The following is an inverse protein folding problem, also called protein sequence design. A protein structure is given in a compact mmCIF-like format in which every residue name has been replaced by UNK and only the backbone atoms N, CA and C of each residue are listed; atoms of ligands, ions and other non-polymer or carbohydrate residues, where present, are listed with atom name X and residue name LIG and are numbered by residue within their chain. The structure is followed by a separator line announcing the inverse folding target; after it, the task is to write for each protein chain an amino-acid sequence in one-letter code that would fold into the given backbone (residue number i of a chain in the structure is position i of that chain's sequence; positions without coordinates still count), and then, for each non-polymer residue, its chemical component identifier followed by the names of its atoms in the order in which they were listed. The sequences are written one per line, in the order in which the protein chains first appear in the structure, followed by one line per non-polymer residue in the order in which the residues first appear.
data_IF_078334720382
#
_entry.id   IF_078334720382
#
_cell.length_a   1.000
_cell.length_b   1.000
_cell.length_c   1.000
_cell.angle_alpha   90.00
_cell.angle_beta   90.00
_cell.angle_gamma   90.00
#
_symmetry.space_group_name_H-M   'P 1'
#
loop_
_entity.id
_entity.type
_entity.pdbx_description
1 polymer ?
#
# COMPACT_ATOMS: atom_id res chain seq x y z
N UNK A 1 -33.25 -22.19 15.84
CA UNK A 1 -32.45 -22.21 16.39
C UNK A 1 -33.36 -20.69 17.44
N UNK A 2 -33.94 -20.87 18.37
CA UNK A 2 -34.98 -19.58 18.50
C UNK A 2 -34.30 -18.22 18.97
N UNK A 3 -33.92 -17.21 18.43
CA UNK A 3 -33.86 -15.75 19.33
C UNK A 3 -34.25 -15.65 20.24
N UNK A 4 -32.95 -15.01 21.09
CA UNK A 4 -33.20 -14.71 22.62
C UNK A 4 -33.53 -13.28 22.68
N UNK A 5 -34.04 -12.83 23.73
CA UNK A 5 -33.79 -11.54 24.10
C UNK A 5 -32.70 -11.20 24.02
N UNK A 6 -32.52 -9.97 23.75
CA UNK A 6 -31.06 -9.53 23.34
C UNK A 6 -30.14 -9.90 22.78
N UNK A 7 -30.82 -10.24 21.66
CA UNK A 7 -29.61 -11.18 20.23
C UNK A 7 -29.30 -9.73 19.52
N UNK A 8 -28.27 -8.97 19.03
CA UNK A 8 -28.16 -7.66 18.09
C UNK A 8 -27.87 -8.32 16.43
N UNK A 9 -29.06 -7.84 15.76
CA UNK A 9 -28.94 -8.42 14.22
C UNK A 9 -28.82 -7.61 13.26
N UNK A 10 -28.10 -6.97 12.06
CA UNK A 10 -27.41 -6.72 11.49
C UNK A 10 -28.22 -7.04 10.83
N UNK A 11 -29.32 -5.74 10.23
CA UNK A 11 -29.95 -6.06 9.29
C UNK A 11 -29.87 -4.65 8.12
N UNK A 12 -29.66 -5.43 7.19
CA UNK A 12 -29.50 -4.54 5.87
C UNK A 12 -30.67 -4.29 4.68
N UNK A 13 -31.36 -3.28 4.64
CA UNK A 13 -31.90 -3.05 3.80
C UNK A 13 -32.76 -1.34 3.71
N UNK A 14 -33.56 -1.53 2.94
CA UNK A 14 -34.54 0.10 2.68
C UNK A 14 -34.85 0.78 4.02
N UNK A 15 -33.95 2.37 3.79
CA UNK A 15 -34.74 2.91 5.72
C UNK A 15 -35.95 2.94 5.94
N UNK A 16 -36.75 3.00 4.88
CA UNK A 16 -38.62 3.03 4.95
C UNK A 16 -39.06 1.41 5.15
N UNK A 17 -38.68 0.53 4.90
CA UNK A 17 -38.77 -0.91 5.85
C UNK A 17 -37.92 -1.06 6.86
N UNK A 18 -36.91 -0.61 7.39
CA UNK A 18 -35.95 -0.80 8.96
C UNK A 18 -37.37 0.20 9.55
N UNK A 19 -37.58 1.30 9.26
CA UNK A 19 -38.39 2.20 10.04
C UNK A 19 -39.46 1.16 10.32
N UNK A 20 -40.52 0.75 9.66
CA UNK A 20 -41.77 -0.11 9.84
C UNK A 20 -41.11 -1.47 10.73
N UNK A 21 -40.35 -1.96 10.74
CA UNK A 21 -39.84 -3.06 11.43
C UNK A 21 -39.41 -2.78 13.03
N UNK A 22 -39.17 -1.10 13.11
CA UNK A 22 -38.70 -0.58 14.73
C UNK A 22 -40.21 -0.25 14.96
N UNK A 23 -41.33 0.14 14.42
CA UNK A 23 -42.30 0.44 14.59
C UNK A 23 -43.47 -0.62 15.57
N UNK A 24 -43.10 -1.59 14.81
CA UNK A 24 -43.93 -2.97 15.09
C UNK A 24 -43.63 -3.43 16.89
N UNK A 25 -42.31 -2.76 17.47
CA UNK A 25 -42.45 -2.97 19.25
C UNK A 25 -41.53 -4.32 19.25
N UNK A 26 -40.99 -5.02 18.40
CA UNK A 26 -40.34 -6.16 18.69
C UNK A 26 -38.55 -5.69 18.72
N UNK A 27 -38.65 -4.73 18.06
CA UNK A 27 -36.59 -4.26 17.70
C UNK A 27 -36.47 -3.01 17.86
N UNK A 28 -35.21 -2.73 18.59
CA UNK A 28 -34.97 -1.26 19.02
C UNK A 28 -33.66 -1.19 17.77
N UNK A 29 -33.84 -0.10 16.87
CA UNK A 29 -32.69 0.19 16.51
C UNK A 29 -31.48 0.91 17.06
N UNK A 30 -30.26 -0.06 17.48
CA UNK A 30 -29.08 0.15 18.04
C UNK A 30 -28.24 1.37 17.39
N UNK A 31 -28.55 1.64 16.12
CA UNK A 31 -26.99 2.02 15.44
C UNK A 31 -27.44 1.84 13.89
N UNK A 32 -27.59 2.85 12.78
CA UNK A 32 -27.41 3.45 11.38
C UNK A 32 -25.67 3.21 10.87
N UNK A 33 -25.32 1.96 10.87
CA UNK A 33 -24.52 2.02 10.09
C UNK A 33 -24.47 2.37 8.65
N UNK A 34 -23.92 3.40 8.27
CA UNK A 34 -24.11 4.15 6.94
C UNK A 34 -23.23 3.21 6.22
N UNK A 35 -23.25 2.02 5.88
CA UNK A 35 -21.63 1.78 4.60
C UNK A 35 -22.53 2.64 3.41
N UNK A 36 -21.77 3.68 3.29
CA UNK A 36 -21.60 4.15 1.73
C UNK A 36 -21.19 3.14 1.13
N UNK A 37 -21.51 2.20 0.33
CA UNK A 37 -21.63 1.62 -0.34
C UNK A 37 -20.95 2.50 -2.14
N UNK A 38 -20.07 2.63 -2.30
CA UNK A 38 -19.43 3.48 -3.18
C UNK A 38 -19.41 2.38 -4.31
N UNK A 39 -19.97 1.98 -4.88
CA UNK A 39 -19.66 1.69 -6.55
C UNK A 39 -19.25 1.95 -7.21
N UNK A 40 -17.71 2.28 -7.52
CA UNK A 40 -16.70 2.83 -7.77
C UNK A 40 -16.78 2.07 -9.22
N UNK A 41 -17.91 2.47 -10.11
CA UNK A 41 -18.47 2.23 -11.35
C UNK A 41 -17.03 1.54 -12.47
N UNK A 42 -15.71 2.59 -12.10
CA UNK A 42 -14.54 2.69 -12.94
C UNK A 42 -13.47 2.43 -12.26
N UNK A 43 -13.55 1.38 -11.74
CA UNK A 43 -12.31 0.60 -11.06
C UNK A 43 -11.43 -0.32 -11.82
N UNK A 44 -11.94 -0.39 -13.36
CA UNK A 44 -10.55 -1.19 -14.14
C UNK A 44 -10.15 -0.07 -14.60
N UNK A 45 -10.64 1.71 -14.85
CA UNK A 45 -9.44 2.90 -15.29
C UNK A 45 -8.38 2.85 -14.60
N UNK A 46 -8.83 2.92 -12.92
CA UNK A 46 -7.75 2.87 -11.99
C UNK A 46 -6.32 1.98 -12.43
N UNK A 47 -6.85 0.78 -12.74
CA UNK A 47 -6.03 -0.72 -13.28
C UNK A 47 -5.22 -0.12 -14.63
N UNK A 48 -5.56 0.36 -14.94
CA UNK A 48 -5.49 0.54 -16.48
C UNK A 48 -4.68 1.56 -16.83
N UNK A 49 -4.86 2.90 -15.96
CA UNK A 49 -3.38 3.74 -16.34
C UNK A 49 -2.18 3.61 -15.56
N UNK A 50 -2.68 2.62 -14.02
CA UNK A 50 -1.64 2.52 -13.30
C UNK A 50 -0.23 1.58 -14.50
N UNK A 51 -1.19 0.77 -15.21
CA UNK A 51 -0.38 -0.32 -15.77
C UNK A 51 0.13 0.24 -16.60
N UNK A 52 0.08 0.96 -17.49
CA UNK A 52 0.31 1.61 -19.18
C UNK A 52 1.48 2.81 -18.27
N UNK A 53 1.52 3.47 -17.02
CA UNK A 53 2.30 3.89 -17.01
C UNK A 53 3.73 3.54 -16.33
N UNK A 54 3.14 1.91 -15.95
CA UNK A 54 4.63 0.87 -15.61
C UNK A 54 5.21 0.45 -17.11
N UNK A 55 4.56 0.49 -18.00
CA UNK A 55 5.03 -0.39 -19.31
C UNK A 55 5.71 1.01 -19.88
N UNK A 56 5.33 2.34 -20.18
CA UNK A 56 5.69 2.83 -20.35
C UNK A 56 7.23 3.21 -19.70
N UNK A 57 7.35 3.33 -18.44
CA UNK A 57 8.60 3.51 -17.35
C UNK A 57 9.54 2.78 -17.93
N UNK A 58 9.33 1.36 -17.84
CA UNK A 58 9.84 0.42 -18.54
C UNK A 58 10.33 0.29 -19.70
N UNK A 59 10.00 0.63 -20.87
CA UNK A 59 10.37 1.15 -22.18
C UNK A 59 11.46 1.90 -22.17
N UNK A 60 11.54 2.90 -20.86
CA UNK A 60 12.31 3.60 -21.00
C UNK A 60 12.45 5.15 -21.65
N UNK A 61 10.77 5.78 -21.79
CA UNK A 61 10.63 6.36 -22.50
C UNK A 61 10.02 8.19 -21.75
N UNK A 62 9.90 7.44 -20.12
CA UNK A 62 9.74 8.71 -19.43
C UNK A 62 9.95 8.37 -18.28
N UNK A 63 10.69 8.63 -17.81
CA UNK A 63 11.10 8.94 -15.67
C UNK A 63 10.03 8.50 -15.26
N UNK A 64 10.48 6.94 -14.40
CA UNK A 64 9.61 6.64 -13.58
C UNK A 64 8.31 7.43 -12.78
N UNK A 65 9.57 8.67 -12.08
CA UNK A 65 8.46 9.71 -11.35
C UNK A 65 7.66 10.33 -12.38
N UNK A 66 7.98 10.98 -13.47
CA UNK A 66 7.40 11.79 -14.32
C UNK A 66 5.73 10.79 -15.24
N UNK A 67 6.25 9.65 -15.24
CA UNK A 67 5.08 8.68 -15.57
C UNK A 67 4.43 8.56 -14.15
N UNK A 68 4.18 8.37 -13.00
CA UNK A 68 4.12 8.25 -11.57
C UNK A 68 3.00 9.62 -11.33
N UNK A 69 3.46 10.45 -11.59
CA UNK A 69 2.82 11.81 -11.74
C UNK A 69 1.52 11.88 -12.52
N UNK A 70 1.92 11.57 -13.65
CA UNK A 70 0.85 11.70 -14.54
C UNK A 70 -0.57 10.77 -14.35
N UNK A 71 -0.04 9.92 -13.86
CA UNK A 71 -0.91 9.01 -13.89
C UNK A 71 -1.76 9.14 -12.42
N UNK A 72 -1.27 9.91 -11.55
CA UNK A 72 -1.41 10.52 -10.68
C UNK A 72 -3.25 11.73 -10.71
N UNK A 73 -2.23 12.57 -11.88
CA UNK A 73 -3.22 13.53 -12.02
C UNK A 73 -4.02 12.97 -12.97
N UNK A 74 -3.98 12.14 -13.90
CA UNK A 74 -5.02 11.63 -14.32
C UNK A 74 -6.05 10.81 -13.61
N UNK A 75 -5.90 9.90 -12.51
CA UNK A 75 -7.00 9.49 -11.99
C UNK A 75 -7.56 10.26 -11.11
N UNK A 76 -7.36 11.80 -10.35
CA UNK A 76 -7.71 12.67 -9.83
C UNK A 76 -8.55 13.63 -10.71
N UNK A 77 -8.32 13.12 -11.97
CA UNK A 77 -8.86 15.01 -12.97
C UNK A 77 -10.19 13.72 -13.06
N UNK A 78 -10.23 12.36 -13.32
CA UNK A 78 -11.13 11.65 -13.77
C UNK A 78 -11.97 11.55 -12.24
N UNK A 79 -11.87 11.98 -11.40
CA UNK A 79 -12.50 11.77 -10.32
C UNK A 79 -12.65 10.43 -9.40
N UNK A 80 -12.22 9.64 -9.79
CA UNK A 80 -11.89 7.91 -9.30
C UNK A 80 -11.24 8.27 -8.38
N UNK A 81 -10.80 8.59 -7.63
CA UNK A 81 -10.28 8.75 -6.40
C UNK A 81 -9.80 10.44 -5.77
N UNK A 82 -10.56 10.79 -4.59
CA UNK A 82 -10.51 11.95 -4.51
C UNK A 82 -8.76 11.90 -3.65
N UNK A 83 -8.52 13.32 -3.25
CA UNK A 83 -7.37 13.63 -2.51
C UNK A 83 -7.07 13.55 -1.35
N UNK A 84 -8.40 13.46 -0.88
CA UNK A 84 -8.13 13.02 0.58
C UNK A 84 -8.32 11.60 0.74
N UNK A 85 -8.70 10.62 0.28
CA UNK A 85 -8.99 9.27 0.04
C UNK A 85 -7.76 9.09 -0.07
N UNK A 86 -6.73 9.60 -1.26
CA UNK A 86 -5.71 9.34 -1.58
C UNK A 86 -4.60 9.87 -0.34
N UNK A 87 -4.62 10.78 0.19
CA UNK A 87 -3.47 10.96 1.33
C UNK A 87 -3.70 10.13 2.36
N UNK A 88 -5.27 9.51 2.71
CA UNK A 88 -5.24 8.64 3.92
C UNK A 88 -4.71 7.37 3.72
N UNK A 89 -4.60 6.69 2.72
CA UNK A 89 -4.19 6.17 1.95
C UNK A 89 -2.55 5.67 1.76
N UNK A 90 -1.95 7.10 1.68
CA UNK A 90 -0.82 7.04 2.44
C UNK A 90 0.34 6.89 3.46
N UNK A 91 0.85 5.42 3.43
CA UNK A 91 1.52 5.21 4.91
C UNK A 91 2.48 6.09 5.32
N UNK A 92 2.36 7.56 5.61
CA UNK A 92 3.30 8.12 6.07
C UNK A 92 4.54 7.59 6.86
N UNK A 93 4.58 6.35 7.80
CA UNK A 93 5.92 6.10 8.69
C UNK A 93 6.44 5.41 7.15
N UNK A 94 5.91 5.00 6.59
CA UNK A 94 6.94 4.45 5.00
C UNK A 94 7.84 5.17 4.55
N UNK A 95 7.07 6.27 4.07
CA UNK A 95 7.75 7.64 3.40
C UNK A 95 9.03 8.03 4.46
N UNK A 96 8.64 8.61 5.67
CA UNK A 96 9.53 8.70 6.39
C UNK A 96 11.09 7.90 6.39
N UNK A 97 10.63 6.56 6.57
CA UNK A 97 11.47 5.36 7.32
C UNK A 97 12.23 5.40 5.28
N UNK A 98 11.90 5.47 4.45
CA UNK A 98 13.05 5.13 3.15
C UNK A 98 13.28 6.79 2.81
N UNK A 99 12.96 7.62 3.36
CA UNK A 99 13.49 9.10 3.66
C UNK A 99 14.86 8.93 4.23
N UNK A 100 14.29 8.69 5.84
CA UNK A 100 15.56 8.20 6.26
C UNK A 100 16.79 7.51 5.82
N UNK A 101 16.47 6.34 5.42
CA UNK A 101 17.21 5.39 4.93
C UNK A 101 18.20 6.53 3.83
N UNK A 102 17.85 7.01 3.28
CA UNK A 102 18.74 7.52 1.91
C UNK A 102 20.11 8.61 2.62
N UNK A 103 19.77 9.09 3.79
CA UNK A 103 21.30 9.94 4.39
C UNK A 103 21.78 9.03 5.32
N UNK A 104 21.22 7.91 5.71
CA UNK A 104 22.20 6.96 6.48
C UNK A 104 23.09 6.15 5.51
N UNK A 105 22.56 5.65 4.48
CA UNK A 105 23.17 4.96 3.50
C UNK A 105 24.71 5.86 2.84
N UNK A 106 24.05 7.06 3.02
CA UNK A 106 25.03 8.15 2.49
C UNK A 106 25.82 8.42 3.80
N UNK A 107 26.25 8.32 5.21
CA UNK A 107 26.56 8.20 6.01
C UNK A 107 27.77 6.93 6.01
N UNK A 108 27.18 5.72 5.80
CA UNK A 108 27.97 4.38 6.07
C UNK A 108 29.04 4.13 4.77
N UNK A 109 28.37 4.92 3.66
CA UNK A 109 29.58 5.33 2.67
C UNK A 109 30.45 6.31 3.27
N UNK A 110 30.56 7.26 3.48
CA UNK A 110 31.27 8.26 3.45
C UNK A 110 31.95 7.85 4.88
N UNK A 111 31.78 7.16 6.30
CA UNK A 111 32.50 6.71 6.74
C UNK A 111 33.55 5.63 6.57
N UNK A 112 33.00 5.00 5.51
CA UNK A 112 34.69 4.07 4.77
C UNK A 112 33.72 2.52 5.61
N UNK A 113 32.79 2.64 6.12
CA UNK A 113 32.13 1.69 7.05
C UNK A 113 31.75 0.28 5.74
N UNK A 114 31.13 0.91 4.86
CA UNK A 114 30.62 0.10 3.55
C UNK A 114 32.13 -1.16 3.19
N UNK A 115 33.20 0.13 3.00
CA UNK A 115 34.21 -0.62 2.21
C UNK A 115 35.00 -1.80 3.60
N UNK A 116 35.20 -1.27 4.99
CA UNK A 116 35.35 -2.00 6.09
C UNK A 116 34.95 -3.27 5.78
N UNK A 117 33.61 -3.87 5.67
CA UNK A 117 32.66 -4.35 5.73
C UNK A 117 33.16 -5.05 4.20
N UNK A 118 33.14 -4.55 2.77
CA UNK A 118 33.13 -5.09 2.20
C UNK A 118 34.62 -6.01 2.19
N UNK A 119 35.64 -5.32 2.33
CA UNK A 119 36.86 -6.00 2.64
C UNK A 119 37.03 -6.69 3.26
N UNK A 120 36.11 -6.97 4.85
CA UNK A 120 36.27 -7.92 5.31
C UNK A 120 35.76 -9.57 4.80
N UNK A 121 34.63 -9.07 4.14
CA UNK A 121 34.50 -10.43 3.59
C UNK A 121 34.39 -10.66 1.99
N UNK A 122 35.51 -10.17 1.63
CA UNK A 122 36.14 -10.40 0.48
C UNK A 122 37.64 -11.33 1.13
N UNK A 123 38.16 -10.63 2.23
CA UNK A 123 38.93 -11.77 2.81
C UNK A 123 38.81 -12.74 3.36
N UNK A 124 37.45 -13.11 4.26
CA UNK A 124 36.96 -13.84 4.57
C UNK A 124 36.98 -15.37 3.51
N UNK A 125 36.33 -14.64 1.91
CA UNK A 125 36.24 -15.58 0.89
C UNK A 125 37.37 -16.07 0.65
N UNK A 126 38.46 -15.17 1.02
CA UNK A 126 40.12 -15.50 0.20
C UNK A 126 40.46 -16.99 1.24
N UNK A 127 40.18 -16.65 2.52
CA UNK A 127 40.63 -17.42 3.36
C UNK A 127 40.38 -18.46 3.67
N UNK A 128 38.45 -18.46 3.24
CA UNK A 128 38.24 -19.68 3.05
C UNK A 128 38.01 -20.77 1.66
N UNK A 129 38.47 -20.30 0.28
CA UNK A 129 38.91 -20.78 -0.68
C UNK A 129 40.23 -21.36 -0.78
N UNK A 130 41.16 -20.59 -0.32
CA UNK A 130 42.55 -21.11 -0.52
C UNK A 130 42.87 -22.26 0.68
N UNK A 131 41.92 -22.20 2.07
CA UNK A 131 42.06 -23.44 2.53
C UNK A 131 41.52 -24.96 2.15
N UNK A 132 40.49 -24.15 1.01
CA UNK A 132 39.67 -25.74 0.64
C UNK A 132 40.78 -26.00 -0.89
N UNK A 133 41.22 -25.59 -1.43
CA UNK A 133 41.81 -25.78 -2.61
C UNK A 133 43.81 -25.55 -2.55
N UNK A 134 44.43 -26.69 -1.35
CA UNK A 134 45.70 -26.46 -1.33
C UNK A 134 46.59 -26.69 -2.67
N UNK A 135 45.83 -26.52 -3.94
CA UNK A 135 46.28 -27.55 -5.21
C UNK A 135 46.91 -26.77 -6.20
N UNK A 136 47.43 -25.37 -5.82
CA UNK A 136 48.32 -24.66 -7.03
C UNK A 136 49.48 -23.65 -6.64
N UNK A 137 50.84 -24.95 -6.04
CA UNK A 137 51.91 -24.61 -6.45
C UNK A 137 52.29 -24.15 -7.54
#
# INVERSE_FOLDING_TARGET
MKLRAFDTLLVYGPSKKIASLSDGGNFIVLGKVQARLIKEKFWWVSIYVVLISIIFAAIGYIPIMKGAFLSVVILLSLKIITAQESYQSIHWQVIFLIAALIPIGIVIQKTGTADWIGNNISNFIFYFLVNFNPMYC
#
